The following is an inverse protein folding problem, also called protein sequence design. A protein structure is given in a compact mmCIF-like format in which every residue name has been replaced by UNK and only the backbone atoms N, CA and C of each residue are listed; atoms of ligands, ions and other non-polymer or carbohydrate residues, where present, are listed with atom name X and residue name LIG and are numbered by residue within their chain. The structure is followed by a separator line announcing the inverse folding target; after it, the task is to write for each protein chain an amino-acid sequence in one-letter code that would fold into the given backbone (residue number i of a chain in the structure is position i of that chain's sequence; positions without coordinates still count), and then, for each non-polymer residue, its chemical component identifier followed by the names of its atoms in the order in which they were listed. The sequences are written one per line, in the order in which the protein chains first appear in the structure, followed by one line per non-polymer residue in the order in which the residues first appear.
data_IF_068119876508
#
_entry.id   IF_068119876508
#
_cell.length_a   1.000
_cell.length_b   1.000
_cell.length_c   1.000
_cell.angle_alpha   90.00
_cell.angle_beta   90.00
_cell.angle_gamma   90.00
#
_symmetry.space_group_name_H-M   'P 1'
#
loop_
_entity.id
_entity.type
_entity.pdbx_description
1 polymer ?
2 non-polymer ?
3 non-polymer ?
4 water ?
#
# COMPACT_ATOMS: atom_id res chain seq x y z
N UNK A 1 11.68 7.84 4.66
CA UNK A 1 10.80 7.79 3.44
C UNK A 1 9.32 7.62 3.81
N UNK A 2 8.40 7.78 2.82
CA UNK A 2 6.97 7.53 3.03
C UNK A 2 6.72 6.04 3.30
N UNK A 3 7.67 5.20 2.87
CA UNK A 3 7.63 3.73 3.03
C UNK A 3 8.38 3.19 4.24
N UNK A 4 8.99 4.03 5.07
CA UNK A 4 9.91 3.58 6.17
C UNK A 4 9.13 2.72 7.19
N UNK A 5 7.88 3.12 7.47
CA UNK A 5 7.04 2.35 8.40
C UNK A 5 6.77 0.94 7.87
N UNK A 6 6.48 0.81 6.60
CA UNK A 6 6.24 -0.49 5.91
C UNK A 6 7.51 -1.35 5.87
N UNK A 7 6.31 1.28 5.76
CA UNK A 7 5.82 -0.10 5.53
C UNK A 7 6.99 -1.07 5.38
N UNK A 8 7.92 -0.71 4.51
CA UNK A 8 8.98 -1.63 4.06
C UNK A 8 9.07 -2.75 5.10
N UNK A 9 9.46 -2.45 6.35
CA UNK A 9 9.72 -3.47 7.38
C UNK A 9 8.50 -4.38 7.54
N UNK A 10 7.30 -3.80 7.65
CA UNK A 10 6.03 -4.54 7.86
C UNK A 10 5.65 -5.29 6.60
N UNK A 11 5.90 -4.71 5.41
CA UNK A 11 5.29 -5.27 4.18
C UNK A 11 6.19 -6.26 3.36
N UNK A 12 7.50 -6.10 3.15
CA UNK A 12 8.01 -6.51 1.76
C UNK A 12 8.22 -8.01 1.63
N UNK A 13 8.24 -8.70 2.78
CA UNK A 13 8.39 -10.14 2.84
C UNK A 13 7.07 -10.90 2.76
N UNK A 14 5.93 -10.24 2.71
CA UNK A 14 4.65 -10.87 2.36
C UNK A 14 4.75 -11.36 0.94
N UNK A 15 4.54 -12.66 0.73
CA UNK A 15 4.85 -13.28 -0.57
C UNK A 15 3.60 -13.12 -1.40
N UNK A 16 3.34 -11.88 -1.77
CA UNK A 16 2.25 -11.51 -2.69
C UNK A 16 2.81 -10.42 -3.58
N UNK A 17 2.18 -10.19 -4.73
CA UNK A 17 2.60 -9.08 -5.62
C UNK A 17 1.82 -7.84 -5.29
N UNK A 18 2.46 -6.82 -4.76
CA UNK A 18 1.74 -5.58 -4.47
C UNK A 18 2.71 -4.41 -4.45
N UNK A 19 2.14 -3.21 -4.62
CA UNK A 19 2.82 -1.93 -4.37
C UNK A 19 1.90 -1.08 -3.52
N UNK A 20 2.48 -0.10 -2.78
CA UNK A 20 1.76 0.96 -2.01
C UNK A 20 2.21 2.31 -2.58
N UNK A 21 1.27 3.11 -3.09
CA UNK A 21 1.56 4.43 -3.65
C UNK A 21 1.09 5.49 -2.67
N UNK A 22 1.69 6.70 -2.82
CA UNK A 22 1.37 7.86 -1.99
C UNK A 22 0.74 8.95 -2.83
N UNK A 23 -0.60 9.03 -2.80
CA UNK A 23 -1.28 10.00 -3.67
C UNK A 23 -1.10 11.46 -3.22
N UNK A 24 -0.45 11.66 -2.07
CA UNK A 24 -0.24 13.01 -1.51
C UNK A 24 1.12 13.54 -2.00
N UNK A 25 1.83 12.83 -2.88
CA UNK A 25 3.07 13.27 -3.55
C UNK A 25 2.87 13.36 -5.06
N UNK A 26 3.71 14.14 -5.78
CA UNK A 26 3.53 14.24 -7.22
C UNK A 26 3.44 12.90 -7.96
N UNK A 27 2.37 12.82 -8.75
CA UNK A 27 2.18 11.71 -9.70
C UNK A 27 2.08 10.40 -8.92
N UNK A 28 1.55 10.39 -7.69
CA UNK A 28 1.14 9.13 -6.96
C UNK A 28 2.21 8.03 -7.12
N UNK A 29 3.45 8.30 -6.68
CA UNK A 29 4.55 7.37 -6.89
C UNK A 29 4.41 6.13 -5.99
N UNK A 30 4.95 5.05 -6.53
CA UNK A 30 5.21 3.85 -5.69
C UNK A 30 6.19 4.22 -4.58
N UNK A 31 5.79 3.98 -3.32
CA UNK A 31 6.67 4.20 -2.16
C UNK A 31 7.07 2.88 -1.50
N UNK A 32 6.40 1.78 -1.87
CA UNK A 32 6.87 0.43 -1.46
C UNK A 32 6.50 -0.54 -2.56
N UNK A 33 7.34 -1.54 -2.68
CA UNK A 33 7.04 -2.63 -3.59
C UNK A 33 7.45 -3.95 -2.94
N UNK A 34 6.57 -4.96 -2.99
CA UNK A 34 6.94 -6.27 -2.39
C UNK A 34 8.08 -6.90 -3.14
N UNK A 35 8.86 -7.74 -2.45
CA UNK A 35 9.89 -8.55 -3.15
C UNK A 35 9.25 -9.30 -4.30
N UNK A 36 8.07 -9.88 -4.11
CA UNK A 36 7.47 -10.67 -5.20
C UNK A 36 7.17 -9.81 -6.44
N UNK A 37 6.65 -8.60 -6.26
CA UNK A 37 6.43 -7.68 -7.40
C UNK A 37 7.67 -7.48 -8.27
N UNK A 38 8.81 -7.26 -7.64
CA UNK A 38 10.05 -7.04 -8.40
C UNK A 38 10.41 -8.29 -9.22
N UNK A 39 10.19 -9.48 -8.67
CA UNK A 39 10.50 -10.71 -9.43
C UNK A 39 9.55 -10.85 -10.63
N UNK A 40 8.26 -10.59 -10.42
CA UNK A 40 7.24 -10.60 -11.50
C UNK A 40 7.67 -9.66 -12.64
N UNK A 41 7.96 -8.41 -12.30
CA UNK A 41 8.10 -7.35 -13.33
C UNK A 41 9.52 -7.30 -13.90
N UNK A 42 10.43 -7.83 -13.07
CA UNK A 42 11.89 -8.00 -13.28
C UNK A 42 12.61 -6.65 -13.20
N UNK A 43 11.97 -5.61 -12.67
CA UNK A 43 12.63 -4.34 -12.26
C UNK A 43 13.19 -4.48 -10.84
N UNK A 44 14.21 -3.67 -10.54
CA UNK A 44 14.83 -3.57 -9.20
C UNK A 44 14.02 -2.58 -8.34
N UNK A 45 14.16 -2.68 -7.02
CA UNK A 45 13.48 -1.73 -6.12
C UNK A 45 13.93 -0.31 -6.51
N UNK A 46 15.22 -0.10 -6.78
CA UNK A 46 15.71 1.27 -7.02
C UNK A 46 15.15 1.85 -8.32
N UNK A 47 14.86 1.01 -9.32
CA UNK A 47 14.26 1.45 -10.60
C UNK A 47 12.80 1.87 -10.38
N UNK A 48 12.11 1.29 -9.39
CA UNK A 48 10.64 1.45 -9.19
C UNK A 48 10.33 2.54 -8.16
N UNK A 49 11.03 2.62 -7.04
CA UNK A 49 10.55 3.49 -5.95
C UNK A 49 10.64 4.94 -6.42
N UNK A 50 9.59 5.69 -6.15
CA UNK A 50 9.47 7.09 -6.56
C UNK A 50 8.92 7.25 -7.97
N UNK A 51 8.54 6.20 -8.66
CA UNK A 51 7.93 6.32 -10.02
C UNK A 51 6.47 5.81 -9.99
N UNK A 52 5.65 6.33 -10.86
CA UNK A 52 4.26 5.89 -11.07
C UNK A 52 4.29 4.50 -11.71
N UNK A 53 3.31 3.70 -11.31
CA UNK A 53 3.18 2.29 -11.81
C UNK A 53 2.87 2.16 -13.30
N UNK A 54 2.57 3.27 -14.00
CA UNK A 54 2.09 3.15 -15.39
C UNK A 54 3.17 2.63 -16.34
N UNK A 55 4.44 2.56 -15.88
CA UNK A 55 5.54 2.02 -16.69
C UNK A 55 5.25 0.57 -17.16
N UNK A 56 4.36 -0.15 -16.48
CA UNK A 56 4.07 -1.54 -16.83
C UNK A 56 3.23 -1.63 -18.12
N UNK A 57 2.62 -0.54 -18.56
CA UNK A 57 1.72 -0.58 -19.69
C UNK A 57 2.52 -0.57 -21.00
N UNK A 58 1.90 -0.94 -22.10
CA UNK A 58 2.56 -0.99 -23.41
C UNK A 58 1.55 -0.99 -24.56
N UNK A 59 1.99 -1.47 -25.73
CA UNK A 59 1.24 -1.23 -26.95
C UNK A 59 -0.17 -1.81 -27.01
N UNK A 60 -0.40 -2.99 -26.45
CA UNK A 60 -1.75 -3.61 -26.53
C UNK A 60 -2.60 -3.28 -25.30
N UNK A 61 -2.10 -2.49 -24.36
CA UNK A 61 -2.90 -2.17 -23.16
C UNK A 61 -4.17 -1.45 -23.55
N UNK A 62 -5.32 -1.89 -23.04
CA UNK A 62 -6.64 -1.26 -23.30
C UNK A 62 -6.70 0.06 -22.53
N UNK A 63 -6.74 1.16 -23.27
CA UNK A 63 -6.72 2.50 -22.67
C UNK A 63 -8.00 2.78 -21.91
N UNK A 64 -9.12 2.17 -22.27
CA UNK A 64 -10.37 2.34 -21.52
C UNK A 64 -10.23 1.66 -20.16
N UNK A 65 -9.55 0.53 -20.07
CA UNK A 65 -9.29 -0.13 -18.78
C UNK A 65 -8.41 0.76 -17.90
N UNK A 66 -7.40 1.33 -18.51
CA UNK A 66 -6.51 2.27 -17.76
C UNK A 66 -7.34 3.44 -17.23
N UNK A 67 -8.29 3.95 -18.02
CA UNK A 67 -9.14 5.06 -17.57
C UNK A 67 -9.99 4.64 -16.38
N UNK A 68 -10.40 3.38 -16.28
CA UNK A 68 -11.19 2.94 -15.12
C UNK A 68 -10.30 2.97 -13.88
N UNK A 69 -8.99 2.73 -14.01
CA UNK A 69 -8.08 2.86 -12.86
C UNK A 69 -7.95 4.34 -12.50
N UNK A 70 -7.66 5.16 -13.51
CA UNK A 70 -7.56 6.63 -13.37
C UNK A 70 -8.76 7.18 -12.60
N UNK A 71 -9.98 6.77 -12.99
CA UNK A 71 -11.22 7.30 -12.41
C UNK A 71 -11.34 6.81 -10.99
N UNK A 72 -11.01 5.55 -10.72
CA UNK A 72 -11.11 5.04 -9.33
C UNK A 72 -10.16 5.79 -8.40
N UNK A 73 -8.97 6.08 -8.89
CA UNK A 73 -7.98 6.83 -8.08
C UNK A 73 -8.52 8.24 -7.82
N UNK A 74 -8.99 8.89 -8.88
CA UNK A 74 -9.51 10.27 -8.74
C UNK A 74 -10.70 10.30 -7.77
N UNK A 75 -11.57 9.30 -7.87
CA UNK A 75 -12.79 9.17 -7.05
C UNK A 75 -12.51 8.61 -5.66
N UNK A 76 -11.30 8.11 -5.47
CA UNK A 76 -10.84 7.39 -4.25
C UNK A 76 -11.72 6.17 -3.94
N UNK A 77 -11.96 5.36 -4.94
CA UNK A 77 -12.75 4.12 -4.79
C UNK A 77 -11.84 2.93 -5.13
N UNK A 78 -12.26 1.76 -4.69
CA UNK A 78 -11.63 0.49 -5.10
C UNK A 78 -11.94 0.31 -6.57
N UNK A 79 -11.22 -0.63 -7.20
CA UNK A 79 -11.57 -1.16 -8.54
C UNK A 79 -10.80 -2.45 -8.77
N UNK A 80 -11.38 -3.29 -9.55
CA UNK A 80 -10.73 -4.51 -10.03
C UNK A 80 -10.82 -4.52 -11.54
N UNK A 81 -9.70 -4.66 -12.22
CA UNK A 81 -9.65 -4.70 -13.69
C UNK A 81 -8.67 -5.77 -14.12
N UNK A 82 -8.66 -6.04 -15.41
CA UNK A 82 -7.66 -6.92 -16.00
C UNK A 82 -7.11 -6.24 -17.24
N UNK A 83 -5.78 -6.11 -17.31
CA UNK A 83 -5.18 -5.33 -18.41
C UNK A 83 -3.84 -5.99 -18.77
N UNK A 84 -3.38 -5.69 -19.96
CA UNK A 84 -2.08 -6.14 -20.44
C UNK A 84 -0.97 -5.24 -19.89
N UNK A 85 0.04 -5.89 -19.35
CA UNK A 85 1.27 -5.29 -18.83
C UNK A 85 2.45 -6.03 -19.48
N UNK A 86 3.66 -5.47 -19.29
CA UNK A 86 4.91 -5.99 -19.88
C UNK A 86 5.97 -5.96 -18.80
N UNK A 87 6.76 -7.03 -18.73
CA UNK A 87 7.98 -7.03 -17.88
C UNK A 87 9.12 -6.20 -18.50
N UNK A 88 10.17 -6.01 -17.74
CA UNK A 88 11.35 -5.22 -18.25
C UNK A 88 11.88 -5.82 -19.57
N UNK A 89 11.80 -7.15 -19.75
CA UNK A 89 12.27 -7.81 -21.00
C UNK A 89 11.30 -7.65 -22.17
N UNK A 90 10.08 -7.13 -21.91
CA UNK A 90 9.06 -7.01 -22.98
C UNK A 90 8.13 -8.20 -23.07
N UNK A 91 8.20 -9.12 -22.10
CA UNK A 91 7.27 -10.27 -21.98
C UNK A 91 5.89 -9.71 -21.62
N UNK A 92 4.91 -10.05 -22.42
CA UNK A 92 3.49 -9.69 -22.18
C UNK A 92 2.91 -10.56 -21.08
N UNK A 93 2.12 -9.94 -20.22
CA UNK A 93 1.30 -10.71 -19.27
C UNK A 93 -0.03 -9.99 -19.05
N UNK A 94 -1.02 -10.78 -18.65
CA UNK A 94 -2.32 -10.22 -18.20
C UNK A 94 -2.18 -9.98 -16.70
N UNK A 95 -2.56 -8.80 -16.26
CA UNK A 95 -2.50 -8.38 -14.85
C UNK A 95 -3.93 -8.23 -14.39
N UNK A 96 -4.37 -9.15 -13.54
CA UNK A 96 -5.61 -8.95 -12.81
C UNK A 96 -5.26 -8.14 -11.56
N UNK A 97 -5.75 -6.91 -11.56
CA UNK A 97 -5.27 -5.81 -10.71
C UNK A 97 -6.40 -5.36 -9.80
N UNK A 98 -6.15 -5.29 -8.51
CA UNK A 98 -7.11 -4.72 -7.53
C UNK A 98 -6.46 -3.56 -6.81
N UNK A 99 -7.13 -2.43 -6.83
CA UNK A 99 -6.76 -1.17 -6.16
C UNK A 99 -7.65 -0.98 -4.96
N UNK A 100 -7.14 -0.53 -3.84
CA UNK A 100 -8.09 0.02 -2.82
C UNK A 100 -7.34 1.03 -2.00
N UNK A 101 -8.03 2.11 -1.66
CA UNK A 101 -7.48 3.12 -0.78
C UNK A 101 -7.24 2.55 0.62
N UNK A 102 -6.18 3.04 1.25
CA UNK A 102 -5.86 2.74 2.65
C UNK A 102 -6.08 4.02 3.46
N UNK A 103 -6.99 3.94 4.40
CA UNK A 103 -7.45 5.08 5.20
C UNK A 103 -6.71 5.10 6.54
N UNK A 104 -6.61 6.29 7.08
CA UNK A 104 -6.16 6.48 8.50
C UNK A 104 -7.39 6.46 9.42
N UNK A 105 -7.16 6.75 10.71
CA UNK A 105 -8.14 6.73 11.83
C UNK A 105 -9.35 7.63 11.54
N UNK A 106 -9.11 8.76 10.86
CA UNK A 106 -10.12 9.80 10.52
C UNK A 106 -10.92 9.41 9.27
N UNK A 107 -10.46 8.41 8.49
CA UNK A 107 -11.14 7.98 7.25
C UNK A 107 -10.58 8.64 6.00
N UNK A 108 -9.50 9.40 6.14
CA UNK A 108 -8.85 10.11 5.01
C UNK A 108 -7.98 9.06 4.29
N UNK A 109 -7.89 9.16 2.97
CA UNK A 109 -7.06 8.24 2.16
C UNK A 109 -5.58 8.64 2.29
N UNK A 110 -4.76 7.78 2.86
CA UNK A 110 -3.31 8.04 3.06
C UNK A 110 -2.43 7.44 1.95
N UNK A 111 -2.78 6.22 1.50
CA UNK A 111 -2.03 5.44 0.50
C UNK A 111 -3.02 4.69 -0.36
N UNK A 112 -2.58 4.26 -1.53
CA UNK A 112 -3.29 3.24 -2.30
C UNK A 112 -2.47 1.95 -2.23
N UNK A 113 -3.19 0.84 -2.15
CA UNK A 113 -2.66 -0.55 -2.24
C UNK A 113 -3.07 -1.07 -3.59
N UNK A 114 -2.12 -1.68 -4.29
CA UNK A 114 -2.40 -2.30 -5.56
C UNK A 114 -1.87 -3.70 -5.57
N UNK A 115 -2.71 -4.66 -5.80
CA UNK A 115 -2.36 -6.09 -5.80
C UNK A 115 -2.54 -6.64 -7.20
N UNK A 116 -1.51 -7.37 -7.66
CA UNK A 116 -1.48 -7.92 -9.02
C UNK A 116 -1.54 -9.45 -8.93
N UNK A 117 -2.26 -10.09 -9.83
CA UNK A 117 -2.17 -11.53 -10.09
C UNK A 117 -1.93 -11.74 -11.56
N UNK A 118 -0.78 -12.20 -11.91
CA UNK A 118 -0.31 -12.31 -13.30
C UNK A 118 -0.82 -13.60 -13.93
N UNK A 119 -1.02 -13.56 -15.22
CA UNK A 119 -1.38 -14.76 -15.98
C UNK A 119 -1.02 -14.60 -17.44
N UNK A 120 -1.19 -15.71 -18.12
CA UNK A 120 -0.79 -15.85 -19.52
C UNK A 120 -1.95 -15.43 -20.39
N UNK A 121 -3.16 -15.48 -19.85
CA UNK A 121 -4.38 -15.25 -20.63
C UNK A 121 -5.35 -14.36 -19.88
N UNK A 122 -6.28 -13.77 -20.60
CA UNK A 122 -7.40 -13.00 -20.00
C UNK A 122 -8.30 -14.05 -19.35
N UNK A 123 -8.45 -14.09 -18.05
CA UNK A 123 -9.33 -15.06 -17.37
C UNK A 123 -10.74 -14.50 -17.34
N UNK A 124 -11.69 -15.40 -17.31
CA UNK A 124 -13.09 -15.01 -17.14
C UNK A 124 -13.80 -16.07 -16.34
N UNK A 125 -15.06 -15.77 -16.08
CA UNK A 125 -15.99 -16.75 -15.48
C UNK A 125 -15.46 -17.22 -14.12
N UNK A 126 -15.60 -18.49 -13.75
CA UNK A 126 -15.43 -18.83 -12.34
C UNK A 126 -13.96 -18.60 -12.05
N UNK A 127 -13.03 -18.86 -13.00
CA UNK A 127 -11.57 -18.68 -12.80
C UNK A 127 -11.31 -17.23 -12.43
N UNK A 128 -11.92 -16.30 -13.14
CA UNK A 128 -11.70 -14.87 -12.86
C UNK A 128 -12.25 -14.59 -11.48
N UNK A 129 -13.43 -15.10 -11.14
CA UNK A 129 -14.12 -14.66 -9.92
C UNK A 129 -13.32 -15.17 -8.75
N UNK A 130 -12.75 -16.36 -8.84
CA UNK A 130 -11.88 -16.87 -7.80
C UNK A 130 -10.62 -16.02 -7.68
N UNK A 131 -9.95 -15.69 -8.79
CA UNK A 131 -8.73 -14.87 -8.74
C UNK A 131 -9.02 -13.52 -8.12
N UNK A 132 -10.15 -12.94 -8.42
CA UNK A 132 -10.59 -11.67 -7.82
C UNK A 132 -10.71 -11.86 -6.29
N UNK A 133 -11.39 -12.92 -5.82
CA UNK A 133 -11.49 -13.15 -4.37
C UNK A 133 -10.09 -13.32 -3.74
N UNK A 134 -9.09 -13.96 -4.37
CA UNK A 134 -7.70 -14.10 -3.84
C UNK A 134 -7.12 -12.70 -3.66
N UNK A 135 -7.15 -11.87 -4.68
CA UNK A 135 -6.43 -10.59 -4.60
C UNK A 135 -7.17 -9.66 -3.64
N UNK A 136 -8.49 -9.70 -3.52
CA UNK A 136 -9.25 -8.90 -2.54
C UNK A 136 -8.89 -9.32 -1.13
N UNK A 137 -8.74 -10.63 -0.88
CA UNK A 137 -8.38 -11.12 0.49
C UNK A 137 -6.94 -10.68 0.78
N UNK A 138 -6.05 -10.75 -0.18
CA UNK A 138 -4.66 -10.29 -0.04
C UNK A 138 -4.66 -8.81 0.26
N UNK A 139 -5.47 -8.02 -0.45
CA UNK A 139 -5.49 -6.57 -0.21
C UNK A 139 -5.94 -6.28 1.20
N UNK A 140 -6.94 -6.99 1.70
CA UNK A 140 -7.39 -6.79 3.08
C UNK A 140 -6.28 -7.14 4.07
N UNK A 141 -5.51 -8.19 3.85
CA UNK A 141 -4.42 -8.56 4.80
C UNK A 141 -3.32 -7.49 4.73
N UNK A 142 -3.06 -6.91 3.56
CA UNK A 142 -2.08 -5.82 3.46
C UNK A 142 -2.62 -4.57 4.16
N UNK A 143 -3.90 -4.30 4.00
CA UNK A 143 -4.51 -3.09 4.60
C UNK A 143 -4.31 -3.15 6.12
N UNK A 144 -4.61 -4.27 6.74
CA UNK A 144 -4.51 -4.31 8.22
C UNK A 144 -3.07 -4.24 8.68
N UNK A 145 -2.16 -4.95 8.01
CA UNK A 145 -0.73 -4.92 8.36
C UNK A 145 -0.19 -3.52 8.14
N UNK A 146 -0.53 -2.86 7.05
CA UNK A 146 -0.04 -1.51 6.76
C UNK A 146 -0.63 -0.53 7.76
N UNK A 147 -1.88 -0.69 8.19
CA UNK A 147 -2.48 0.24 9.17
C UNK A 147 -1.73 0.11 10.48
N UNK A 148 -1.38 -1.09 10.86
CA UNK A 148 -0.61 -1.31 12.12
C UNK A 148 0.76 -0.66 12.01
N UNK A 149 1.44 -0.83 10.88
CA UNK A 149 2.76 -0.23 10.63
C UNK A 149 2.67 1.28 10.67
N UNK A 150 1.59 1.85 10.14
CA UNK A 150 1.42 3.31 10.15
C UNK A 150 1.18 3.79 11.58
N UNK A 151 0.45 3.06 12.41
CA UNK A 151 0.30 3.45 13.84
C UNK A 151 1.66 3.39 14.54
N UNK A 152 2.48 2.38 14.26
CA UNK A 152 3.80 2.28 14.88
C UNK A 152 4.66 3.50 14.47
N UNK A 153 4.62 3.90 13.21
CA UNK A 153 5.39 5.07 12.73
C UNK A 153 4.85 6.34 13.38
N UNK A 154 3.54 6.41 13.64
CA UNK A 154 2.96 7.62 14.30
C UNK A 154 3.43 7.66 15.75
N UNK A 155 3.51 6.52 16.41
CA UNK A 155 4.00 6.44 17.80
C UNK A 155 5.45 6.88 17.84
N UNK A 156 6.29 6.42 16.93
CA UNK A 156 7.71 6.84 16.90
C UNK A 156 7.80 8.35 16.68
N UNK A 157 6.99 8.90 15.80
CA UNK A 157 7.04 10.34 15.46
C UNK A 157 6.61 11.14 16.70
N UNK A 158 5.62 10.69 17.46
CA UNK A 158 5.18 11.48 18.64
C UNK A 158 6.17 11.34 19.78
N UNK A 159 6.84 10.20 19.94
CA UNK A 159 7.87 10.07 20.97
C UNK A 159 9.00 11.07 20.70
N UNK A 160 9.41 11.23 19.46
CA UNK A 160 10.42 12.24 19.08
C UNK A 160 9.94 13.62 19.49
N UNK A 161 8.68 13.95 19.21
CA UNK A 161 8.13 15.28 19.59
C UNK A 161 8.10 15.43 21.08
N UNK A 162 7.73 14.42 21.84
CA UNK A 162 7.71 14.48 23.31
C UNK A 162 9.12 14.71 23.88
N UNK A 163 10.07 13.96 23.36
CA UNK A 163 11.47 14.19 23.78
C UNK A 163 11.96 15.60 23.46
N UNK A 164 11.71 16.07 22.25
CA UNK A 164 12.02 17.51 21.91
C UNK A 164 11.36 18.47 22.91
N UNK A 165 10.12 18.26 23.26
CA UNK A 165 9.41 19.17 24.18
C UNK A 165 9.99 19.05 25.59
N UNK A 166 10.40 17.86 25.97
CA UNK A 166 11.04 17.64 27.28
C UNK A 166 12.40 18.35 27.31
N UNK A 167 13.18 18.20 26.25
CA UNK A 167 14.50 18.86 26.22
C UNK A 167 14.25 20.37 26.37
N UNK A 168 13.20 20.92 25.75
CA UNK A 168 12.98 22.39 25.67
C UNK A 168 12.26 22.88 26.91
N UNK A 169 11.88 22.02 27.84
CA UNK A 169 11.10 22.41 29.03
C UNK A 169 9.72 22.94 28.68
N UNK A 170 9.09 22.37 27.65
CA UNK A 170 7.79 22.81 27.08
C UNK A 170 6.70 21.94 27.72
N UNK A 171 6.44 22.04 29.01
CA UNK A 171 5.63 21.03 29.71
C UNK A 171 4.17 21.03 29.32
N UNK A 172 3.60 22.13 28.86
CA UNK A 172 2.21 22.04 28.36
C UNK A 172 2.20 21.20 27.08
N UNK A 173 3.19 21.38 26.24
CA UNK A 173 3.32 20.57 25.03
C UNK A 173 3.50 19.10 25.41
N UNK A 174 4.36 18.81 26.40
CA UNK A 174 4.54 17.40 26.86
C UNK A 174 3.19 16.81 27.23
N UNK A 175 2.39 17.53 27.99
CA UNK A 175 1.08 17.01 28.47
C UNK A 175 0.19 16.68 27.28
N UNK A 176 0.10 17.58 26.34
CA UNK A 176 -0.77 17.41 25.15
C UNK A 176 -0.30 16.15 24.41
N UNK A 177 0.99 16.06 24.15
CA UNK A 177 1.57 15.00 23.31
C UNK A 177 1.47 13.67 24.05
N UNK A 178 1.67 13.62 25.35
CA UNK A 178 1.54 12.30 26.05
C UNK A 178 0.08 11.80 25.96
N UNK A 179 -0.91 12.66 25.96
CA UNK A 179 -2.31 12.17 25.81
C UNK A 179 -2.49 11.60 24.41
N UNK A 180 -1.96 12.26 23.40
CA UNK A 180 -2.01 11.69 22.03
C UNK A 180 -1.27 10.33 22.00
N UNK A 181 -0.10 10.22 22.57
CA UNK A 181 0.65 8.96 22.56
C UNK A 181 -0.21 7.85 23.19
N UNK A 182 -0.91 8.16 24.29
CA UNK A 182 -1.72 7.14 24.99
C UNK A 182 -2.84 6.67 24.04
N UNK A 183 -3.44 7.55 23.27
CA UNK A 183 -4.49 7.12 22.32
C UNK A 183 -3.87 6.30 21.20
N UNK A 184 -2.72 6.69 20.66
CA UNK A 184 -2.06 5.92 19.58
C UNK A 184 -1.69 4.54 20.08
N UNK A 185 -1.13 4.45 21.28
CA UNK A 185 -0.75 3.15 21.85
C UNK A 185 -2.00 2.27 21.95
N UNK A 186 -3.10 2.81 22.46
CA UNK A 186 -4.34 2.01 22.59
C UNK A 186 -4.77 1.54 21.22
N UNK A 187 -4.76 2.40 20.22
CA UNK A 187 -5.13 2.00 18.87
C UNK A 187 -4.25 0.88 18.33
N UNK A 188 -2.93 1.01 18.50
CA UNK A 188 -1.94 0.03 18.06
C UNK A 188 -2.25 -1.30 18.76
N UNK A 189 -2.37 -1.27 20.06
CA UNK A 189 -2.59 -2.53 20.79
C UNK A 189 -3.89 -3.19 20.32
N UNK A 190 -4.95 -2.43 20.12
CA UNK A 190 -6.25 -2.98 19.67
C UNK A 190 -6.08 -3.66 18.34
N UNK A 191 -5.49 -2.98 17.38
CA UNK A 191 -5.36 -3.61 16.06
C UNK A 191 -4.42 -4.80 16.11
N UNK A 192 -3.35 -4.73 16.90
CA UNK A 192 -2.42 -5.86 17.03
C UNK A 192 -3.18 -7.10 17.48
N UNK A 193 -4.02 -6.94 18.47
CA UNK A 193 -4.75 -8.11 18.95
C UNK A 193 -5.64 -8.67 17.84
N UNK A 194 -6.33 -7.81 17.07
CA UNK A 194 -7.26 -8.27 16.02
C UNK A 194 -6.49 -9.15 15.05
N UNK A 195 -5.30 -8.74 14.64
CA UNK A 195 -4.64 -9.54 13.60
C UNK A 195 -3.76 -10.63 14.18
N UNK A 196 -3.63 -10.70 15.51
CA UNK A 196 -2.78 -11.73 16.25
C UNK A 196 -3.29 -13.14 15.99
#
# INVERSE_FOLDING_TARGET
GPGSGFLAAALERIEKNFVITDPRLPDNPIIFASDSFLQLTEYSREEILGRNARFLQGPETDRATVRKIRDAIDNQTEVTVQLINYTKSGKKFWNLFHLQPMRDQKGDVQYFIGVQLDGTEHVRDAAEREAVMLIKKTAEEIDLAAKLAALKAAIEAIIKRIEEAEKNGDEDKVKELREKLDKLRKAYDRLELIIR
#
